data_IF_463395621885
#
_entry.id   IF_463395621885
#
_cell.length_a   1.000
_cell.length_b   1.000
_cell.length_c   1.000
_cell.angle_alpha   90.00
_cell.angle_beta   90.00
_cell.angle_gamma   90.00
#
_symmetry.space_group_name_H-M   'P 1'
#
loop_
_entity.id
_entity.type
_entity.pdbx_description
1 polymer ?
#
# COMPACT_ATOMS: atom_id res chain seq x y z
N UNK A 1 28.24 4.28 -46.03
CA UNK A 1 28.13 3.46 -45.15
C UNK A 1 27.20 4.93 -43.89
N UNK A 2 26.06 4.52 -44.15
CA UNK A 2 25.28 3.23 -43.25
C UNK A 2 25.97 3.32 -41.49
N UNK A 3 24.89 3.89 -40.56
CA UNK A 3 24.03 4.09 -39.93
C UNK A 3 23.52 4.35 -38.92
N UNK A 4 22.27 5.77 -39.27
CA UNK A 4 21.60 6.48 -38.28
C UNK A 4 20.65 5.50 -37.55
N UNK A 5 20.15 5.51 -36.40
CA UNK A 5 18.85 4.66 -35.74
C UNK A 5 18.54 5.73 -34.90
N UNK A 6 17.62 5.77 -35.08
CA UNK A 6 16.51 7.03 -34.52
C UNK A 6 15.05 5.72 -34.08
N UNK A 7 15.11 5.41 -32.91
CA UNK A 7 13.46 5.03 -32.77
C UNK A 7 12.27 5.87 -32.46
N UNK A 8 11.80 5.98 -33.27
CA UNK A 8 10.26 6.79 -33.06
C UNK A 8 9.15 5.45 -33.23
N UNK A 9 8.74 4.92 -31.80
CA UNK A 9 7.42 4.04 -32.10
C UNK A 9 6.32 5.01 -31.74
N UNK A 10 5.60 5.09 -32.97
CA UNK A 10 4.13 5.42 -33.07
C UNK A 10 3.41 4.28 -33.19
N UNK A 11 2.42 4.33 -32.31
CA UNK A 11 1.39 2.98 -32.47
C UNK A 11 0.11 3.48 -33.21
N UNK A 12 -0.35 2.81 -34.44
CA UNK A 12 -1.24 3.32 -35.06
C UNK A 12 -2.41 1.90 -35.01
N UNK A 13 -3.60 2.71 -34.06
CA UNK A 13 -4.94 2.09 -34.07
C UNK A 13 -5.70 2.24 -34.85
N UNK A 14 -6.21 1.76 -36.29
CA UNK A 14 -7.15 1.27 -37.04
C UNK A 14 -7.87 0.42 -36.30
N UNK A 15 -9.41 0.21 -35.91
CA UNK A 15 -10.19 -0.27 -35.58
C UNK A 15 -11.23 -0.52 -37.00
N UNK A 16 -11.50 -1.50 -38.04
CA UNK A 16 -12.42 -1.36 -38.69
C UNK A 16 -13.60 -2.76 -38.28
N UNK A 17 -14.49 -1.74 -37.75
CA UNK A 17 -16.10 -3.08 -38.17
C UNK A 17 -15.87 -4.19 -39.22
N UNK A 18 -16.77 -5.42 -39.02
CA UNK A 18 -17.54 -5.66 -39.65
C UNK A 18 -18.30 -6.56 -38.90
N UNK A 19 -19.48 -6.79 -39.42
CA UNK A 19 -20.55 -7.44 -38.64
C UNK A 19 -20.83 -8.56 -38.94
N UNK A 20 -22.24 -8.92 -38.18
CA UNK A 20 -23.69 -10.12 -38.35
C UNK A 20 -23.40 -11.58 -38.75
N UNK A 21 -23.81 -12.19 -38.13
CA UNK A 21 -25.04 -13.52 -38.06
C UNK A 21 -25.00 -14.34 -36.58
N UNK A 22 -26.18 -13.93 -35.67
CA UNK A 22 -27.31 -14.82 -36.29
C UNK A 22 -27.61 -15.56 -35.36
N UNK A 23 -28.47 -16.07 -34.63
CA UNK A 23 -28.75 -16.90 -33.82
C UNK A 23 -29.81 -16.91 -32.45
N UNK A 24 -30.89 -17.10 -32.27
CA UNK A 24 -31.79 -17.19 -31.24
C UNK A 24 -31.86 -17.46 -30.36
N UNK A 25 -31.81 -17.20 -28.57
CA UNK A 25 -32.44 -17.67 -27.44
C UNK A 25 -32.07 -16.14 -26.33
N UNK A 26 -33.28 -15.17 -26.31
CA UNK A 26 -33.60 -14.74 -25.74
C UNK A 26 -34.27 -15.18 -24.55
N UNK A 27 -33.76 -15.63 -23.12
CA UNK A 27 -34.44 -16.10 -22.10
C UNK A 27 -35.42 -14.81 -21.54
N UNK A 28 -36.39 -14.38 -22.17
CA UNK A 28 -37.50 -13.80 -21.22
C UNK A 28 -36.96 -13.97 -19.25
N UNK A 29 -36.99 -12.99 -19.19
CA UNK A 29 -37.05 -13.18 -17.51
C UNK A 29 -38.51 -12.32 -17.34
N UNK A 30 -38.79 -12.89 -16.06
CA UNK A 30 -40.69 -12.99 -15.66
C UNK A 30 -39.98 -11.43 -15.02
N UNK A 31 -40.84 -10.45 -15.31
CA UNK A 31 -40.85 -9.13 -14.51
C UNK A 31 -41.87 -9.60 -13.38
N UNK A 32 -41.55 -10.23 -12.24
CA UNK A 32 -42.05 -9.92 -11.06
C UNK A 32 -42.49 -8.01 -10.50
N UNK A 33 -43.35 -7.49 -10.54
CA UNK A 33 -44.12 -6.24 -10.30
C UNK A 33 -43.29 -6.11 -9.45
N UNK A 34 -42.53 -4.51 -9.01
CA UNK A 34 -42.02 -3.84 -7.93
C UNK A 34 -43.14 -3.39 -7.12
N UNK A 35 -42.92 -3.81 -5.83
CA UNK A 35 -43.87 -3.59 -4.70
C UNK A 35 -43.09 -2.64 -4.63
N UNK A 36 -43.07 -1.18 -4.21
CA UNK A 36 -42.60 -0.33 -3.53
C UNK A 36 -42.45 -0.65 -2.53
N UNK A 37 -41.27 -1.12 -1.86
CA UNK A 37 -40.77 -1.47 -0.16
C UNK A 37 -40.50 0.34 0.36
N UNK A 38 -41.11 0.57 0.91
CA UNK A 38 -40.85 1.98 1.37
C UNK A 38 -39.20 2.05 2.34
N UNK A 39 -38.48 2.91 1.57
CA UNK A 39 -37.29 2.97 2.92
C UNK A 39 -37.04 2.96 4.16
N UNK A 40 -36.35 1.71 4.59
CA UNK A 40 -36.80 1.82 6.02
C UNK A 40 -35.21 2.65 6.12
N UNK A 41 -34.84 3.48 7.02
CA UNK A 41 -33.97 4.49 7.67
C UNK A 41 -32.62 4.00 7.85
N UNK A 42 -31.59 4.36 7.19
CA UNK A 42 -30.63 3.63 7.12
C UNK A 42 -30.00 3.62 9.02
N UNK A 43 -30.16 2.07 9.50
CA UNK A 43 -30.26 1.70 10.72
C UNK A 43 -28.28 2.18 10.86
N UNK A 44 -27.84 3.32 11.85
CA UNK A 44 -26.70 3.68 12.34
C UNK A 44 -26.28 2.67 13.69
N UNK A 45 -26.39 1.21 13.48
CA UNK A 45 -26.31 0.70 14.23
C UNK A 45 -24.72 -0.04 14.22
N UNK A 46 -23.88 -0.13 14.39
CA UNK A 46 -22.21 -0.87 14.33
C UNK A 46 -22.18 -2.23 14.46
N UNK A 47 -23.04 -2.82 13.07
CA UNK A 47 -22.23 -4.24 12.78
C UNK A 47 -21.39 -4.17 11.67
N UNK A 48 -20.19 -3.85 12.40
CA UNK A 48 -19.17 -4.41 11.43
C UNK A 48 -19.05 -5.62 11.18
N UNK A 49 -19.88 -6.33 10.57
CA UNK A 49 -19.64 -8.10 9.91
C UNK A 49 -18.38 -8.73 10.47
N UNK A 50 -18.23 -9.37 11.52
CA UNK A 50 -17.25 -9.80 11.83
C UNK A 50 -16.92 -11.16 10.34
N UNK A 51 -16.50 -10.47 9.43
CA UNK A 51 -15.76 -11.72 8.57
C UNK A 51 -14.12 -12.58 9.46
N UNK A 52 -14.47 -13.68 9.64
CA UNK A 52 -13.16 -14.16 9.95
C UNK A 52 -12.24 -14.30 8.45
N UNK A 53 -11.42 -13.36 9.01
CA UNK A 53 -10.15 -13.01 8.21
C UNK A 53 -9.48 -11.53 8.10
N UNK A 54 -10.08 -10.31 8.32
CA UNK A 54 -9.64 -9.11 8.40
C UNK A 54 -9.41 -8.76 9.50
N UNK A 55 -8.52 -8.95 10.08
CA UNK A 55 -8.54 -8.14 12.02
C UNK A 55 -7.51 -6.90 11.66
N UNK A 56 -8.45 -5.47 12.32
CA UNK A 56 -7.42 -4.57 12.22
C UNK A 56 -6.04 -4.95 12.84
N UNK A 57 -5.41 -4.28 11.65
CA UNK A 57 -3.93 -4.48 12.69
C UNK A 57 -3.51 -3.79 13.93
N UNK A 58 -2.85 -4.59 15.05
CA UNK A 58 -3.03 -4.02 16.38
C UNK A 58 -1.67 -3.63 16.52
N UNK A 59 -1.11 -2.63 17.90
CA UNK A 59 -0.37 -1.81 17.69
C UNK A 59 0.88 -2.95 18.21
N UNK A 60 0.53 -3.79 18.46
CA UNK A 60 2.03 -4.79 18.52
C UNK A 60 2.50 -5.24 16.91
N UNK A 61 1.40 -5.32 16.08
CA UNK A 61 2.08 -5.72 14.31
C UNK A 61 2.41 -4.39 14.15
N UNK A 62 1.83 -3.27 14.46
CA UNK A 62 2.01 -1.57 13.71
C UNK A 62 3.70 -1.29 14.14
N UNK A 63 3.91 -1.52 15.50
CA UNK A 63 4.82 -0.94 16.29
C UNK A 63 4.42 0.24 16.30
N UNK A 64 3.23 0.86 16.88
CA UNK A 64 2.61 1.98 16.97
C UNK A 64 1.78 1.94 17.90
N UNK A 65 1.67 2.49 19.41
CA UNK A 65 1.01 2.36 20.49
C UNK A 65 0.40 3.43 20.84
N UNK A 66 0.82 5.05 20.06
CA UNK A 66 -0.06 6.23 20.35
C UNK A 66 -0.21 6.70 18.97
N UNK A 67 -1.37 6.28 18.78
CA UNK A 67 -1.98 6.77 16.95
C UNK A 67 -2.13 8.67 17.27
N UNK A 68 -1.94 9.42 16.41
CA UNK A 68 -1.52 10.97 16.34
C UNK A 68 -2.76 11.78 15.39
N UNK A 69 -3.39 12.36 15.15
CA UNK A 69 -4.49 12.84 14.55
C UNK A 69 -3.24 13.90 13.62
N UNK A 70 -3.55 13.70 12.08
CA UNK A 70 -2.04 14.21 11.49
C UNK A 70 -2.48 15.93 10.55
N UNK A 71 -1.59 16.03 11.37
CA UNK A 71 -1.41 17.58 10.85
C UNK A 71 -0.55 17.51 9.71
N UNK A 72 -1.20 17.94 8.95
CA UNK A 72 -1.37 18.04 7.38
C UNK A 72 -0.61 19.31 6.45
N UNK A 73 0.02 20.21 8.01
CA UNK A 73 0.79 21.58 7.61
C UNK A 73 2.15 20.86 7.40
N UNK A 74 2.40 19.82 8.17
CA UNK A 74 3.99 19.04 8.25
C UNK A 74 4.14 18.07 7.05
N UNK A 75 3.12 17.41 6.41
CA UNK A 75 3.32 16.99 5.34
C UNK A 75 3.64 17.14 3.80
N UNK A 76 4.11 16.69 2.93
CA UNK A 76 4.37 16.94 1.67
C UNK A 76 2.47 17.95 1.19
N UNK A 77 2.77 19.22 0.51
CA UNK A 77 1.50 19.78 0.06
C UNK A 77 0.54 18.55 -0.97
N UNK A 78 -0.40 18.23 -1.04
CA UNK A 78 -1.27 17.34 -1.35
C UNK A 78 -1.12 16.03 -1.27
N UNK A 79 0.01 15.38 0.33
CA UNK A 79 0.07 14.05 0.47
C UNK A 79 -1.05 13.41 1.22
N UNK A 80 -1.90 12.64 0.56
CA UNK A 80 -2.61 11.41 1.05
C UNK A 80 -2.46 10.28 2.47
N UNK A 81 -2.71 10.28 3.19
CA UNK A 81 -1.73 9.64 4.15
C UNK A 81 -3.07 8.28 4.47
N UNK A 82 -4.18 8.10 3.65
CA UNK A 82 -4.94 7.34 3.12
C UNK A 82 -5.66 6.30 4.83
N UNK A 83 -5.67 5.10 4.12
CA UNK A 83 -5.45 4.13 5.32
C UNK A 83 -4.82 4.22 6.99
N UNK A 84 -4.88 3.69 7.98
CA UNK A 84 -3.88 4.04 8.76
C UNK A 84 -3.63 5.16 9.16
N UNK A 85 -4.15 6.54 8.87
CA UNK A 85 -3.53 7.96 9.23
C UNK A 85 -3.12 8.28 10.06
N UNK A 86 -3.68 8.13 11.37
CA UNK A 86 -3.27 8.36 12.52
C UNK A 86 -1.65 7.85 13.16
N UNK A 87 -2.01 6.48 13.25
CA UNK A 87 -0.95 5.73 13.39
C UNK A 87 0.48 6.17 11.98
N UNK A 88 0.12 6.10 10.84
CA UNK A 88 1.19 6.43 10.15
C UNK A 88 1.75 8.14 10.42
N UNK A 89 1.12 8.79 10.73
CA UNK A 89 1.65 9.94 10.78
C UNK A 89 2.08 10.26 12.46
N UNK A 90 1.37 9.20 13.40
CA UNK A 90 2.37 8.77 14.82
C UNK A 90 3.75 8.27 14.11
N UNK A 91 3.82 7.66 13.17
CA UNK A 91 5.32 6.62 13.00
C UNK A 91 6.15 7.46 11.88
N UNK A 92 5.45 8.60 11.07
CA UNK A 92 6.35 9.61 10.61
C UNK A 92 7.18 10.59 11.69
N UNK A 93 6.23 11.31 12.50
CA UNK A 93 6.70 12.00 13.56
C UNK A 93 7.87 11.46 14.74
N UNK A 94 7.58 10.05 14.82
CA UNK A 94 8.41 8.94 15.86
C UNK A 94 9.59 9.21 15.11
N UNK A 95 9.43 8.20 13.69
CA UNK A 95 10.49 8.24 12.83
C UNK A 95 11.43 9.49 12.24
N UNK A 96 11.08 10.68 12.73
CA UNK A 96 11.39 12.16 12.63
C UNK A 96 11.94 12.69 11.10
N UNK A 97 10.99 12.52 10.50
CA UNK A 97 10.63 11.56 9.03
C UNK A 97 10.06 13.74 8.29
N UNK A 98 10.77 14.14 7.16
CA UNK A 98 10.41 14.92 6.47
C UNK A 98 10.60 15.08 4.99
N UNK A 99 11.29 14.61 4.64
CA UNK A 99 11.49 14.09 2.99
C UNK A 99 10.33 13.66 2.33
N UNK A 100 10.08 14.32 1.49
CA UNK A 100 8.45 13.67 0.66
C UNK A 100 8.80 12.19 -0.14
N UNK A 101 10.02 11.53 -0.05
CA UNK A 101 10.14 10.41 -0.97
C UNK A 101 10.45 9.32 0.77
N UNK A 102 11.00 9.97 1.44
CA UNK A 102 11.10 9.11 2.65
C UNK A 102 9.73 8.70 3.56
N UNK A 103 8.69 9.95 3.39
CA UNK A 103 7.34 9.56 3.77
C UNK A 103 6.59 8.99 2.74
N UNK A 104 6.81 8.98 1.70
CA UNK A 104 6.17 8.15 0.76
C UNK A 104 6.58 6.58 0.86
N UNK A 105 8.07 6.02 0.97
CA UNK A 105 8.23 5.23 1.20
C UNK A 105 8.03 4.37 2.24
N UNK A 106 7.90 5.14 3.63
CA UNK A 106 7.41 4.80 5.31
C UNK A 106 6.01 4.36 4.99
N UNK A 107 5.37 5.26 3.96
CA UNK A 107 4.09 4.90 4.10
C UNK A 107 3.26 4.24 3.49
N UNK A 108 3.81 3.64 2.28
CA UNK A 108 3.86 2.35 2.02
C UNK A 108 4.18 0.84 2.18
N UNK A 109 5.26 0.62 2.85
CA UNK A 109 5.64 -0.18 3.55
C UNK A 109 4.80 -0.50 4.66
N UNK A 110 4.89 0.69 5.96
CA UNK A 110 3.62 1.07 7.22
C UNK A 110 2.61 0.13 6.62
N UNK A 111 1.61 0.62 5.55
CA UNK A 111 0.59 0.26 5.11
C UNK A 111 0.66 -1.40 4.45
N UNK A 112 1.46 -1.60 4.12
CA UNK A 112 1.57 -3.01 3.54
C UNK A 112 1.66 -4.19 4.82
N UNK A 113 3.37 -3.85 5.61
CA UNK A 113 3.31 -4.84 6.92
C UNK A 113 2.30 -4.83 7.86
N UNK A 114 1.72 -3.53 8.13
CA UNK A 114 0.86 -3.48 9.19
C UNK A 114 -0.13 -4.61 9.19
N UNK A 115 -0.43 -5.33 8.23
CA UNK A 115 -1.34 -6.28 8.18
C UNK A 115 -1.29 -7.48 7.85
N UNK A 116 0.37 -8.01 7.38
CA UNK A 116 0.91 -8.77 7.47
C UNK A 116 2.47 -8.61 8.05
N UNK A 117 2.82 -8.87 9.04
CA UNK A 117 4.30 -8.39 9.72
C UNK A 117 5.17 -9.30 9.23
N UNK A 118 6.67 -8.72 9.23
CA UNK A 118 7.85 -9.57 8.67
C UNK A 118 7.85 -10.72 9.65
N UNK A 119 8.46 -11.69 9.63
CA UNK A 119 9.05 -12.28 10.19
C UNK A 119 11.06 -12.62 10.01
N UNK A 120 11.36 -12.56 10.68
CA UNK A 120 13.03 -12.23 10.78
C UNK A 120 13.30 -13.73 11.65
N UNK A 121 14.27 -14.75 10.61
CA UNK A 121 14.00 -16.23 10.95
C UNK A 121 15.34 -16.81 11.82
N UNK A 122 16.39 -15.62 11.68
CA UNK A 122 17.68 -15.72 12.45
C UNK A 122 17.36 -15.13 13.84
N UNK A 123 16.63 -14.44 13.98
CA UNK A 123 15.96 -13.77 15.52
C UNK A 123 15.13 -14.71 15.90
N UNK A 124 14.19 -15.41 15.22
CA UNK A 124 12.47 -16.04 15.90
C UNK A 124 11.55 -14.74 15.73
N UNK A 125 11.85 -13.77 15.44
CA UNK A 125 10.61 -12.43 15.95
C UNK A 125 9.94 -12.22 14.79
N UNK A 126 8.51 -11.81 14.77
CA UNK A 126 7.97 -11.21 14.36
C UNK A 126 8.43 -8.92 14.26
N UNK A 127 8.82 -8.66 13.29
CA UNK A 127 9.40 -7.63 12.98
C UNK A 127 7.95 -6.81 13.04
N UNK A 128 7.41 -5.57 13.61
CA UNK A 128 6.37 -4.53 13.44
C UNK A 128 6.82 -3.68 12.15
N UNK A 129 5.80 -3.26 12.08
CA UNK A 129 5.81 -2.49 10.49
C UNK A 129 6.35 -1.46 10.90
N UNK A 130 5.99 -0.33 11.90
CA UNK A 130 7.14 0.53 12.07
C UNK A 130 8.38 0.35 11.94
N UNK A 131 9.03 -0.57 12.98
CA UNK A 131 10.30 -0.95 12.48
C UNK A 131 11.08 -1.58 11.66
N UNK A 132 9.93 -1.74 10.47
CA UNK A 132 10.87 -2.46 9.17
C UNK A 132 10.30 -1.28 8.42
N UNK A 133 9.61 -0.44 8.61
CA UNK A 133 9.38 1.11 7.28
C UNK A 133 10.37 1.69 7.67
N UNK A 134 10.98 1.82 9.15
CA UNK A 134 11.81 3.14 8.99
C UNK A 134 13.41 2.60 9.32
N UNK A 135 13.48 1.27 8.78
CA UNK A 135 14.71 0.75 8.63
C UNK A 135 14.99 0.50 7.31
N UNK A 136 14.55 0.66 6.50
CA UNK A 136 14.30 0.66 5.13
C UNK A 136 14.58 1.79 4.83
N UNK A 137 13.98 3.10 5.28
CA UNK A 137 13.98 4.19 4.86
C UNK A 137 15.60 4.77 5.27
N UNK A 138 16.36 4.21 6.35
CA UNK A 138 17.43 4.52 6.93
C UNK A 138 18.43 3.52 5.92
N UNK A 139 17.96 2.41 5.17
CA UNK A 139 18.92 2.20 3.89
C UNK A 139 18.65 2.80 3.01
N UNK A 140 17.80 3.40 2.18
CA UNK A 140 17.37 4.76 1.62
C UNK A 140 18.74 5.86 1.93
N UNK A 141 18.76 6.07 3.16
CA UNK A 141 19.33 7.42 3.22
C UNK A 141 20.88 7.23 3.17
N UNK A 142 21.46 5.53 3.67
CA UNK A 142 22.81 5.44 3.43
C UNK A 142 23.71 5.08 2.29
N UNK A 143 24.29 6.10 2.03
CA UNK A 143 25.24 5.47 0.49
C UNK A 143 25.81 4.41 0.63
N UNK A 144 25.33 3.56 -0.54
CA UNK A 144 25.93 2.44 -0.83
C UNK A 144 27.38 1.40 -0.88
N UNK A 145 28.34 2.75 -0.63
CA UNK A 145 29.93 2.61 -0.16
C UNK A 145 29.52 2.46 1.40
N UNK A 146 28.67 2.58 2.48
CA UNK A 146 29.04 2.63 3.95
C UNK A 146 27.87 0.84 3.93
N UNK A 147 26.65 0.36 3.21
CA UNK A 147 26.37 -0.52 3.58
C UNK A 147 27.25 -1.48 3.19
N UNK A 148 27.98 -1.66 1.51
CA UNK A 148 29.07 -2.28 1.05
C UNK A 148 30.39 -2.70 2.75
N UNK A 149 30.91 -1.56 3.58
CA UNK A 149 31.66 -1.70 4.30
C UNK A 149 30.71 -2.07 5.68
N UNK A 150 29.82 -1.96 5.80
CA UNK A 150 29.41 -2.47 6.74
C UNK A 150 28.88 -3.92 7.20
N UNK A 151 29.02 -4.78 5.63
CA UNK A 151 28.11 -5.79 5.07
C UNK A 151 29.73 -7.08 5.43
N UNK A 152 30.85 -6.41 4.78
CA UNK A 152 32.44 -7.04 5.01
C UNK A 152 33.08 -6.75 6.37
N UNK A 153 32.52 -5.51 7.11
CA UNK A 153 32.82 -5.67 8.55
C UNK A 153 32.22 -7.17 9.30
N UNK A 154 30.96 -6.95 8.90
CA UNK A 154 30.04 -8.03 9.43
C UNK A 154 30.66 -9.51 9.56
N UNK A 155 31.55 -10.00 8.41
CA UNK A 155 31.91 -10.91 7.57
C UNK A 155 33.28 -11.50 8.16
N UNK A 156 34.17 -10.61 8.63
CA UNK A 156 35.17 -10.15 8.86
C UNK A 156 35.20 -10.86 10.41
N UNK A 157 34.25 -11.31 11.01
CA UNK A 157 34.20 -11.60 12.98
C UNK A 157 33.41 -13.04 12.90
N UNK A 158 33.80 -13.70 11.77
CA UNK A 158 33.17 -14.90 11.52
C UNK A 158 34.51 -16.41 11.09
N UNK A 159 35.65 -15.58 11.43
CA UNK A 159 37.02 -16.17 10.83
C UNK A 159 37.53 -16.60 11.99
#
# INVERSE_FOLDING_TARGET
MSNKATYNLYSNRNNKEYGIRGGQDQLKRKIAATTESTAKKPRTDNLRELVPGVTFPTAETMGIDTPMDPDFSRLPKGFELGKLAREKYAGIVMADLYDQYEIQIYCRLFEHFSYCPIYLFDQDIWIPAHVHAYTEVIKFRTPPYVLMQQALSANHFYI
#
